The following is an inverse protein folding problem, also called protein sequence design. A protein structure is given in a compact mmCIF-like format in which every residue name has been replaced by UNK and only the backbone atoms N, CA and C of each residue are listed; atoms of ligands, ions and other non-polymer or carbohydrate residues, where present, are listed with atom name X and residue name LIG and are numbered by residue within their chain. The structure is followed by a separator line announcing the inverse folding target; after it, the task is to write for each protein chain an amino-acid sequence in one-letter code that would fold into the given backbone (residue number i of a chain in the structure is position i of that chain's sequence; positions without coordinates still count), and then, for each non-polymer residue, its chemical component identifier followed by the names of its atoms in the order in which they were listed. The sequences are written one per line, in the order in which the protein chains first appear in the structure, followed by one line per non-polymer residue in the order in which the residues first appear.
data_IF_450360592240
#
_entry.id   IF_450360592240
#
_cell.length_a   1.000
_cell.length_b   1.000
_cell.length_c   1.000
_cell.angle_alpha   90.00
_cell.angle_beta   90.00
_cell.angle_gamma   90.00
#
_symmetry.space_group_name_H-M   'P 1'
#
loop_
_entity.id
_entity.type
_entity.pdbx_description
1 polymer ?
#
# COMPACT_ATOMS: atom_id res chain seq x y z
N UNK A 1 -22.36 2.25 -9.98
CA UNK A 1 -23.38 2.28 -9.18
C UNK A 1 -23.07 2.87 -7.74
N UNK A 2 -21.68 2.46 -7.43
CA UNK A 2 -21.38 2.93 -5.42
C UNK A 2 -21.01 4.49 -5.80
N UNK A 3 -20.01 4.84 -6.67
CA UNK A 3 -19.74 6.41 -7.05
C UNK A 3 -20.98 7.27 -7.02
N UNK A 4 -21.85 6.59 -7.59
CA UNK A 4 -23.48 7.30 -7.86
C UNK A 4 -24.08 7.17 -6.92
N UNK A 5 -23.87 6.74 -5.69
CA UNK A 5 -24.65 6.69 -4.68
C UNK A 5 -24.45 8.17 -3.33
N UNK A 6 -23.51 8.29 -3.88
CA UNK A 6 -22.82 9.54 -2.89
C UNK A 6 -21.83 8.70 -1.08
N UNK A 7 -22.68 7.77 -1.21
CA UNK A 7 -22.15 7.31 -0.06
C UNK A 7 -20.83 6.45 0.13
N UNK A 8 -20.52 5.64 -1.02
CA UNK A 8 -18.64 5.85 -1.14
C UNK A 8 -18.01 6.51 -1.22
N UNK A 9 -16.75 6.66 -1.13
CA UNK A 9 -15.63 7.26 -1.21
C UNK A 9 -14.87 6.96 -2.03
N UNK A 10 -14.16 5.65 -1.49
CA UNK A 10 -12.73 5.52 -1.73
C UNK A 10 -13.59 3.48 -1.77
N UNK A 11 -12.09 2.95 -2.58
CA UNK A 11 -11.91 1.51 -2.46
C UNK A 11 -10.69 1.15 -2.04
N UNK A 12 -10.62 0.25 -1.04
CA UNK A 12 -9.52 0.31 -0.76
C UNK A 12 -9.10 -1.57 -0.93
N UNK A 13 -8.16 -1.75 -1.32
CA UNK A 13 -7.49 -2.51 -2.10
C UNK A 13 -6.21 -3.25 -0.51
N UNK A 14 -6.55 -4.72 -0.29
CA UNK A 14 -5.76 -5.13 0.12
C UNK A 14 -5.14 -6.17 -0.17
N UNK A 15 -4.13 -6.63 -0.81
CA UNK A 15 -3.10 -8.02 -1.19
C UNK A 15 -3.62 -9.18 -0.41
N UNK A 16 -4.02 -10.51 -1.02
CA UNK A 16 -4.79 -11.64 -0.17
C UNK A 16 -3.57 -11.79 0.26
N UNK A 17 -4.09 -12.20 1.86
CA UNK A 17 -3.48 -12.60 3.03
C UNK A 17 -1.97 -11.62 3.80
N UNK A 18 -2.01 -10.19 3.60
CA UNK A 18 -1.48 -8.97 3.71
C UNK A 18 -1.49 -8.45 5.04
N UNK A 19 -2.73 -8.55 5.09
CA UNK A 19 -2.82 -7.91 7.02
C UNK A 19 -3.99 -8.56 7.37
N UNK A 20 -5.05 -8.69 8.65
CA UNK A 20 -6.00 -8.64 9.31
C UNK A 20 -6.86 -8.96 8.86
N UNK A 21 -7.67 -9.89 8.31
CA UNK A 21 -8.97 -10.26 7.62
C UNK A 21 -8.84 -9.87 6.00
N UNK A 22 -7.64 -10.33 5.50
CA UNK A 22 -7.18 -9.82 4.11
C UNK A 22 -7.09 -11.38 3.29
N UNK A 23 -8.07 -12.26 4.27
CA UNK A 23 -8.08 -13.86 3.11
C UNK A 23 -8.10 -13.48 1.88
N UNK A 24 -9.69 -12.70 1.98
CA UNK A 24 -10.36 -13.27 0.62
C UNK A 24 -10.17 -11.56 -0.57
N UNK A 25 -8.74 -10.97 0.29
CA UNK A 25 -7.90 -9.97 -0.98
C UNK A 25 -7.98 -10.62 -2.24
N UNK A 26 -7.23 -9.45 -2.49
CA UNK A 26 -6.80 -9.74 -4.60
C UNK A 26 -5.63 -10.22 -4.32
N UNK A 27 -5.55 -11.89 -5.28
CA UNK A 27 -4.78 -12.53 -5.26
C UNK A 27 -3.74 -12.36 -6.89
N UNK A 28 -4.42 -11.52 -7.77
CA UNK A 28 -4.00 -11.06 -8.68
C UNK A 28 -4.69 -9.57 -9.26
N UNK A 29 -3.97 -8.26 -9.55
CA UNK A 29 -4.28 -7.11 -9.49
C UNK A 29 -4.80 -7.18 -11.23
N UNK A 30 -4.59 -7.80 -12.03
CA UNK A 30 -4.22 -8.13 -13.60
C UNK A 30 -5.89 -8.32 -13.64
N UNK A 31 -6.79 -9.25 -13.00
CA UNK A 31 -8.17 -9.73 -12.62
C UNK A 31 -9.15 -8.59 -12.42
N UNK A 32 -8.65 -7.70 -11.48
CA UNK A 32 -9.71 -6.51 -11.29
C UNK A 32 -9.34 -5.42 -11.90
N UNK A 33 -8.75 -5.19 -13.18
CA UNK A 33 -8.49 -4.27 -13.84
C UNK A 33 -10.04 -3.19 -14.62
N UNK A 34 -11.11 -4.33 -15.14
CA UNK A 34 -12.19 -3.87 -15.05
C UNK A 34 -12.72 -2.76 -14.04
N UNK A 35 -12.18 -3.16 -12.96
CA UNK A 35 -13.06 -2.68 -11.67
C UNK A 35 -12.03 -0.86 -11.73
N UNK A 36 -10.61 -1.04 -11.85
CA UNK A 36 -9.59 -0.07 -12.03
C UNK A 36 -9.96 0.96 -12.50
N UNK A 37 -9.99 0.82 -14.49
CA UNK A 37 -10.84 1.12 -15.23
C UNK A 37 -12.01 1.73 -14.55
N UNK A 38 -12.81 1.12 -14.44
CA UNK A 38 -14.49 1.75 -14.41
C UNK A 38 -13.94 3.27 -13.00
N UNK A 39 -13.03 3.06 -11.91
CA UNK A 39 -12.97 3.65 -10.91
C UNK A 39 -12.38 4.77 -11.32
N UNK A 40 -11.15 4.87 -12.64
CA UNK A 40 -10.60 5.83 -13.03
C UNK A 40 -12.01 7.08 -13.48
N UNK A 41 -12.39 5.89 -14.46
CA UNK A 41 -13.92 6.50 -15.25
C UNK A 41 -14.43 7.41 -14.71
N UNK A 42 -15.33 7.13 -13.22
CA UNK A 42 -15.88 7.90 -12.18
C UNK A 42 -15.19 8.37 -11.18
N UNK A 43 -13.84 8.68 -11.43
CA UNK A 43 -13.02 9.35 -10.13
C UNK A 43 -13.04 9.06 -8.82
N UNK A 44 -13.65 7.65 -8.40
CA UNK A 44 -13.07 6.99 -7.22
C UNK A 44 -12.09 6.98 -7.07
N UNK A 45 -11.29 7.22 -5.84
CA UNK A 45 -10.11 6.89 -5.23
C UNK A 45 -10.02 5.88 -4.46
N UNK A 46 -8.37 5.38 -5.16
CA UNK A 46 -8.04 3.59 -4.60
C UNK A 46 -7.09 3.97 -3.88
N UNK A 47 -7.45 3.23 -2.57
CA UNK A 47 -6.35 3.23 -1.35
C UNK A 47 -5.63 1.85 -1.03
N UNK A 48 -4.49 1.96 -0.80
CA UNK A 48 -3.66 0.59 -1.46
C UNK A 48 -3.07 0.39 -0.03
N UNK A 49 -2.96 -0.91 -0.03
CA UNK A 49 -2.26 -1.68 1.24
C UNK A 49 -1.04 -2.15 0.12
N UNK A 50 0.29 -1.37 0.40
CA UNK A 50 1.06 -1.57 -0.83
C UNK A 50 2.20 -2.89 -0.34
N UNK A 51 1.72 -3.91 0.36
CA UNK A 51 2.65 -4.83 0.40
C UNK A 51 2.54 -6.11 -0.37
N UNK A 52 3.08 -6.90 -1.33
CA UNK A 52 2.76 -8.22 -1.65
C UNK A 52 2.97 -9.27 -0.29
N UNK A 53 2.61 -10.85 -0.66
CA UNK A 53 2.37 -11.37 0.75
C UNK A 53 2.94 -13.15 0.79
N UNK A 54 3.76 -13.06 -0.58
CA UNK A 54 4.24 -13.94 -1.04
C UNK A 54 5.48 -14.38 -0.04
N UNK A 55 5.26 -16.06 0.27
CA UNK A 55 6.37 -16.50 1.22
C UNK A 55 7.84 -16.46 1.04
N UNK A 56 7.96 -16.45 0.01
CA UNK A 56 9.08 -16.28 -0.72
C UNK A 56 10.08 -14.46 -0.30
N UNK A 57 9.32 -13.60 0.01
CA UNK A 57 9.47 -12.30 0.04
C UNK A 57 9.88 -11.89 1.30
N UNK A 58 10.54 -11.69 1.74
CA UNK A 58 11.38 -11.14 3.51
C UNK A 58 10.47 -9.70 3.78
N UNK A 59 9.76 -10.21 5.15
CA UNK A 59 8.45 -8.72 5.46
C UNK A 59 9.10 -7.85 5.30
N UNK A 60 11.02 -7.02 5.27
CA UNK A 60 11.21 -6.04 5.45
C UNK A 60 10.76 -5.56 3.59
N UNK A 61 11.53 -6.64 2.62
CA UNK A 61 10.95 -5.79 1.66
C UNK A 61 9.94 -5.99 0.80
N UNK A 62 8.38 -6.80 1.10
CA UNK A 62 7.58 -6.56 0.67
C UNK A 62 6.59 -5.47 -0.10
N UNK A 63 7.25 -4.34 0.89
CA UNK A 63 6.86 -2.88 0.19
C UNK A 63 7.21 -2.49 -1.19
N UNK A 64 8.47 -2.58 -0.76
CA UNK A 64 9.42 -2.34 -2.23
C UNK A 64 8.64 -3.02 -3.31
N UNK A 65 8.98 -4.12 -3.12
CA UNK A 65 8.39 -5.43 -3.59
C UNK A 65 7.07 -5.76 -4.65
N UNK A 66 6.41 -4.44 -4.03
CA UNK A 66 4.88 -4.14 -4.59
C UNK A 66 4.82 -2.81 -4.99
N UNK A 67 5.81 -1.93 -4.69
CA UNK A 67 5.83 -1.19 -5.53
C UNK A 67 6.58 -0.99 -7.45
N UNK A 68 7.44 -2.17 -7.31
CA UNK A 68 8.43 -2.36 -8.58
C UNK A 68 6.96 -3.66 -9.29
N UNK A 69 6.33 -4.21 -8.89
CA UNK A 69 5.71 -5.40 -9.51
C UNK A 69 4.15 -5.06 -9.83
N UNK A 70 3.68 -3.92 -9.08
CA UNK A 70 2.38 -4.02 -8.50
C UNK A 70 1.78 -2.98 -8.99
N UNK A 71 2.30 -1.66 -8.19
CA UNK A 71 1.65 -0.69 -8.40
C UNK A 71 2.33 0.37 -9.50
N UNK A 72 3.88 0.07 -10.24
CA UNK A 72 4.09 0.97 -11.14
C UNK A 72 3.47 0.51 -12.60
N UNK A 73 2.99 -0.74 -12.21
CA UNK A 73 1.98 -1.09 -14.28
C UNK A 73 0.71 -0.30 -13.25
N UNK A 74 0.14 0.04 -12.31
CA UNK A 74 -0.98 0.60 -12.30
C UNK A 74 -1.70 1.48 -12.36
N UNK A 75 -0.40 2.41 -12.11
CA UNK A 75 0.32 3.85 -12.38
C UNK A 75 0.24 3.71 -14.14
N UNK A 76 0.44 3.26 -14.41
CA UNK A 76 1.45 3.21 -15.84
C UNK A 76 -0.02 3.29 -16.37
N UNK A 77 -0.80 2.10 -16.59
CA UNK A 77 -1.85 1.37 -17.31
C UNK A 77 -3.03 2.47 -16.79
N UNK A 78 -3.03 3.18 -15.81
CA UNK A 78 -4.33 4.21 -14.96
C UNK A 78 -3.93 5.85 -14.93
N UNK A 79 -3.54 5.89 -15.18
CA UNK A 79 -3.04 7.24 -15.42
C UNK A 79 -3.69 8.38 -14.74
N UNK A 80 -4.89 8.41 -14.75
CA UNK A 80 -6.01 9.33 -14.27
C UNK A 80 -7.04 9.16 -13.10
N UNK A 81 -6.36 7.42 -12.28
CA UNK A 81 -7.23 6.84 -11.36
C UNK A 81 -6.12 7.71 -10.69
N UNK A 82 -6.91 8.17 -8.88
CA UNK A 82 -6.30 8.66 -8.04
C UNK A 82 -6.35 7.63 -7.09
N UNK A 83 -4.54 7.56 -6.59
CA UNK A 83 -4.42 6.36 -5.68
C UNK A 83 -3.71 6.64 -4.80
N UNK A 84 -3.94 6.49 -3.24
CA UNK A 84 -3.44 6.61 -2.07
C UNK A 84 -2.76 5.68 -1.82
N UNK A 85 -1.14 5.14 -1.39
CA UNK A 85 -0.43 4.41 -0.95
C UNK A 85 -0.74 4.85 0.64
N UNK A 86 -1.21 3.62 1.44
CA UNK A 86 -1.57 3.96 2.49
C UNK A 86 -0.49 3.86 3.57
N UNK A 87 0.07 4.18 4.55
CA UNK A 87 0.78 3.85 5.52
C UNK A 87 2.72 3.58 5.20
N UNK A 88 3.24 4.15 4.04
CA UNK A 88 3.94 3.55 3.65
C UNK A 88 5.14 3.66 4.96
N UNK A 89 6.28 2.72 4.66
CA UNK A 89 7.30 2.70 5.60
C UNK A 89 8.72 2.80 5.41
N UNK A 90 8.69 3.41 3.52
CA UNK A 90 10.41 2.86 3.11
C UNK A 90 10.32 4.24 2.44
N UNK A 91 11.54 4.72 2.61
CA UNK A 91 12.26 5.22 1.57
C UNK A 91 12.35 5.35 -0.15
N UNK A 92 11.99 4.04 -0.27
CA UNK A 92 11.67 3.53 -1.67
C UNK A 92 10.14 4.58 -1.88
N UNK A 93 8.93 3.91 -0.96
CA UNK A 93 7.77 4.31 -1.54
C UNK A 93 7.42 5.99 -1.17
N UNK A 94 8.55 6.91 -0.46
CA UNK A 94 8.79 8.10 -0.50
C UNK A 94 9.15 8.63 -2.01
N UNK A 95 10.28 7.72 -2.36
CA UNK A 95 10.63 8.30 -3.78
C UNK A 95 9.78 7.90 -5.03
N UNK A 96 9.17 6.58 -4.63
CA UNK A 96 7.72 6.32 -5.94
C UNK A 96 7.15 7.81 -5.91
N UNK A 97 6.67 7.79 -4.68
CA UNK A 97 5.21 8.63 -4.97
C UNK A 97 5.70 10.55 -5.47
N UNK A 98 7.01 10.80 -5.04
CA UNK A 98 7.82 12.42 -5.75
C UNK A 98 8.05 11.82 -7.06
N UNK A 99 8.42 10.92 -7.24
CA UNK A 99 8.15 10.79 -9.10
C UNK A 99 7.10 10.30 -10.11
N UNK A 100 6.10 10.16 -8.72
CA UNK A 100 4.93 9.72 -9.45
C UNK A 100 4.05 10.99 -10.03
N UNK A 101 2.76 10.62 -10.70
CA UNK A 101 2.33 11.90 -11.49
C UNK A 101 1.08 12.46 -10.15
N UNK A 102 0.10 13.37 -10.94
CA UNK A 102 -0.33 14.28 -9.27
C UNK A 102 -1.63 13.49 -8.27
N UNK A 103 -2.05 12.31 -9.56
CA UNK A 103 -2.81 11.31 -9.22
C UNK A 103 -2.24 10.55 -8.27
N UNK A 104 -1.22 10.47 -7.68
CA UNK A 104 -0.58 9.55 -6.88
C UNK A 104 -0.47 10.30 -5.36
N UNK A 105 -1.07 9.66 -4.54
CA UNK A 105 -0.39 10.44 -2.95
C UNK A 105 -0.06 9.32 -1.98
N UNK A 106 0.22 9.49 -0.50
CA UNK A 106 0.74 8.76 0.50
C UNK A 106 -0.26 9.35 1.48
N UNK A 107 -0.09 8.32 2.60
CA UNK A 107 -0.10 8.68 4.31
C UNK A 107 0.66 7.84 4.63
N UNK A 108 1.32 8.38 5.77
CA UNK A 108 2.26 7.98 6.70
C UNK A 108 1.51 8.05 8.24
N UNK A 109 1.71 7.39 9.20
CA UNK A 109 0.90 6.93 10.12
C UNK A 109 2.29 7.43 11.38
N UNK A 110 1.27 8.18 12.16
CA UNK A 110 2.00 8.41 13.98
C UNK A 110 3.54 7.87 14.02
N UNK A 111 3.26 6.38 14.62
CA UNK A 111 4.12 5.23 14.78
C UNK A 111 5.32 5.13 14.01
N UNK A 112 5.20 5.29 12.33
CA UNK A 112 6.10 5.19 11.38
C UNK A 112 7.05 6.33 11.64
N UNK A 113 6.93 7.34 11.71
CA UNK A 113 7.33 8.58 12.29
C UNK A 113 8.25 8.54 13.14
N UNK A 114 7.92 8.04 14.39
CA UNK A 114 8.28 7.82 15.88
C UNK A 114 9.60 7.09 16.07
N UNK A 115 9.15 5.53 15.22
CA UNK A 115 9.77 3.95 15.52
C UNK A 115 10.24 3.88 14.11
N UNK A 116 11.61 2.92 14.53
CA UNK A 116 11.72 1.96 13.63
C UNK A 116 11.85 0.73 14.35
N UNK A 117 12.53 -0.57 13.85
CA UNK A 117 13.01 -1.90 14.06
C UNK A 117 13.26 -2.25 15.17
N UNK A 118 14.15 -0.98 15.56
CA UNK A 118 15.00 -1.20 16.86
C UNK A 118 14.09 -1.56 18.21
N UNK A 119 13.59 -0.01 17.70
CA UNK A 119 12.18 -0.05 19.04
C UNK A 119 11.38 -1.51 19.32
N UNK A 120 11.24 -2.15 18.07
CA UNK A 120 10.38 -3.41 18.42
C UNK A 120 11.65 -4.46 18.59
N UNK A 121 12.48 -4.65 18.23
CA UNK A 121 13.09 -5.86 18.68
C UNK A 121 14.31 -6.00 19.41
N UNK A 122 15.09 -4.90 19.84
CA UNK A 122 15.77 -4.26 20.49
C UNK A 122 15.77 -4.57 22.27
N UNK A 123 16.48 -5.32 22.62
CA UNK A 123 16.23 -5.84 24.42
C UNK A 123 15.09 -6.47 24.50
N UNK A 124 14.58 -7.39 23.62
CA UNK A 124 13.59 -8.15 23.33
C UNK A 124 12.32 -7.97 22.39
N UNK A 125 11.10 -9.14 22.03
CA UNK A 125 10.22 -8.59 21.17
C UNK A 125 9.28 -7.91 22.03
N UNK A 126 9.26 -6.69 21.39
CA UNK A 126 7.74 -5.90 22.14
C UNK A 126 6.67 -5.52 21.10
N UNK A 127 5.62 -6.56 21.39
CA UNK A 127 4.36 -6.85 20.11
C UNK A 127 3.75 -5.63 19.76
N UNK A 128 3.50 -4.60 21.00
CA UNK A 128 2.62 -3.76 21.01
C UNK A 128 3.01 -2.73 20.00
N UNK A 129 4.52 -2.98 19.25
CA UNK A 129 5.18 -2.13 17.99
C UNK A 129 5.11 -2.80 16.59
N UNK A 130 4.41 -3.94 16.92
CA UNK A 130 3.86 -4.82 15.85
C UNK A 130 3.02 -4.28 15.03
N UNK A 131 2.96 -3.74 13.96
CA UNK A 131 1.65 -3.70 12.66
C UNK A 131 2.47 -3.77 11.39
N UNK A 132 1.34 -3.46 10.10
CA UNK A 132 1.66 -3.87 9.11
C UNK A 132 1.48 -2.53 8.24
N UNK A 133 2.46 -1.77 7.32
CA UNK A 133 3.41 -2.49 7.04
C UNK A 133 4.35 -2.85 8.00
N UNK A 134 5.39 -3.83 8.06
CA UNK A 134 6.40 -3.61 9.43
C UNK A 134 7.24 -2.57 9.49
N UNK A 135 7.69 -2.48 10.99
CA UNK A 135 8.92 -1.35 11.37
C UNK A 135 10.03 -1.27 10.61
N UNK A 136 10.45 -0.74 9.57
CA UNK A 136 11.21 -0.74 8.83
C UNK A 136 13.29 -0.45 9.50
N UNK A 137 14.12 -0.60 8.97
CA UNK A 137 15.30 0.40 9.54
C UNK A 137 15.55 1.80 9.62
N UNK A 138 15.95 2.74 10.45
CA UNK A 138 15.99 3.59 10.62
C UNK A 138 16.57 4.24 9.23
N UNK A 139 16.81 4.07 8.35
CA UNK A 139 17.54 4.81 6.90
C UNK A 139 15.95 5.03 6.09
N UNK A 140 14.84 4.15 6.92
CA UNK A 140 13.72 4.41 6.11
C UNK A 140 12.79 5.77 6.94
N UNK A 141 13.10 6.16 7.78
CA UNK A 141 12.27 6.99 8.74
C UNK A 141 12.99 8.59 8.16
#
# INVERSE_FOLDING_TARGET
KAKASGAVVAAKLYPAGATTNSDSGVTDVKKIYPVLQAMQEVGMLLLVHGEVTTHDVDIFDREKTFLDNVLAPIVQDFPDLKIVLEHITTSDAVVFVKNANENVAATITAHHLLYNRNHMLVGGIKPHFYCLPILKRNTHQ
#
